data_IF_282102506733
#
_entry.id   IF_282102506733
#
_cell.length_a   1.000
_cell.length_b   1.000
_cell.length_c   1.000
_cell.angle_alpha   90.00
_cell.angle_beta   90.00
_cell.angle_gamma   90.00
#
_symmetry.space_group_name_H-M   'P 1'
#
loop_
_entity.id
_entity.type
_entity.pdbx_description
1 polymer ?
#
# COMPACT_ATOMS: atom_id res chain seq x y z
N UNK A 1 58.51 -64.38 -9.66
CA UNK A 1 57.38 -64.76 -9.58
C UNK A 1 56.22 -63.92 -8.80
N UNK A 2 56.77 -62.94 -7.77
CA UNK A 2 55.94 -62.40 -6.72
C UNK A 2 55.08 -61.18 -7.61
N UNK A 3 55.68 -60.62 -9.20
CA UNK A 3 55.25 -59.78 -9.49
C UNK A 3 53.41 -60.43 -10.39
N UNK A 4 53.40 -61.34 -11.09
CA UNK A 4 52.49 -61.97 -11.53
C UNK A 4 50.73 -61.92 -11.13
N UNK A 5 50.93 -61.73 -9.37
CA UNK A 5 50.20 -62.08 -8.62
C UNK A 5 49.64 -61.10 -8.00
N UNK A 6 51.04 -60.16 -7.56
CA UNK A 6 50.58 -59.15 -7.45
C UNK A 6 49.74 -57.89 -7.83
N UNK A 7 49.89 -57.52 -8.84
CA UNK A 7 48.91 -56.67 -10.21
C UNK A 7 47.33 -56.98 -9.75
N UNK A 8 47.00 -58.39 -9.82
CA UNK A 8 45.23 -59.29 -9.87
C UNK A 8 45.34 -59.21 -8.37
N UNK A 9 45.99 -59.09 -7.31
CA UNK A 9 45.62 -59.25 -5.92
C UNK A 9 45.17 -57.40 -5.76
N UNK A 10 45.56 -56.80 -6.56
CA UNK A 10 45.41 -55.44 -6.03
C UNK A 10 44.17 -54.71 -6.87
N UNK A 11 44.17 -55.29 -7.51
CA UNK A 11 43.01 -55.15 -8.83
C UNK A 11 41.60 -55.56 -7.96
N UNK A 12 41.84 -56.69 -7.22
CA UNK A 12 40.45 -57.14 -6.50
C UNK A 12 40.40 -56.57 -5.24
N UNK A 13 41.42 -55.68 -4.41
CA UNK A 13 41.49 -55.40 -2.93
C UNK A 13 40.74 -53.96 -3.51
N UNK A 14 40.77 -53.45 -4.98
CA UNK A 14 40.94 -52.06 -5.68
C UNK A 14 39.13 -52.18 -5.48
N UNK A 15 38.62 -53.47 -6.16
CA UNK A 15 36.99 -53.47 -6.38
C UNK A 15 36.75 -53.72 -5.68
N UNK A 16 37.02 -54.59 -4.30
CA UNK A 16 36.21 -54.61 -3.33
C UNK A 16 36.10 -53.13 -2.52
N UNK A 17 37.23 -52.56 -2.31
CA UNK A 17 37.03 -50.85 -1.69
C UNK A 17 36.03 -50.11 -2.75
N UNK A 18 35.76 -50.40 -4.31
CA UNK A 18 34.97 -49.36 -5.13
C UNK A 18 33.72 -50.01 -4.27
N UNK A 19 33.27 -51.40 -4.44
CA UNK A 19 31.95 -51.92 -3.73
C UNK A 19 31.40 -51.47 -2.83
N UNK A 20 32.82 -51.46 -1.65
CA UNK A 20 32.72 -50.88 0.10
C UNK A 20 32.12 -49.33 -0.60
N UNK A 21 32.76 -48.30 -1.43
CA UNK A 21 32.53 -47.45 -1.17
C UNK A 21 31.29 -46.95 -1.45
N UNK A 22 30.69 -47.46 -2.98
CA UNK A 22 29.26 -47.77 -3.33
C UNK A 22 28.31 -47.80 -2.26
N UNK A 23 28.50 -48.70 -2.17
CA UNK A 23 27.78 -49.59 -0.24
C UNK A 23 27.63 -48.37 0.53
N UNK A 24 28.23 -47.43 0.84
CA UNK A 24 28.01 -46.27 1.77
C UNK A 24 27.89 -45.13 1.61
N UNK A 25 28.04 -44.90 0.45
CA UNK A 25 27.59 -43.33 -0.57
C UNK A 25 26.38 -44.18 -0.62
N UNK A 26 25.65 -45.09 -1.10
CA UNK A 26 24.24 -45.72 -0.75
C UNK A 26 23.48 -45.58 -0.01
N UNK A 27 23.64 -44.96 1.02
CA UNK A 27 22.80 -45.09 2.44
C UNK A 27 22.02 -43.52 1.72
N UNK A 28 20.77 -44.02 2.13
CA UNK A 28 19.64 -43.47 2.08
C UNK A 28 19.41 -41.73 3.17
N UNK A 29 19.84 -40.75 2.41
CA UNK A 29 20.16 -39.97 3.49
C UNK A 29 18.41 -39.27 3.99
N UNK A 30 18.06 -40.01 5.14
CA UNK A 30 16.65 -39.88 5.49
C UNK A 30 16.27 -38.28 5.44
N UNK A 31 15.08 -37.86 5.42
CA UNK A 31 14.93 -36.46 5.13
C UNK A 31 14.62 -36.17 6.59
N UNK A 32 15.31 -34.65 6.41
CA UNK A 32 15.23 -33.71 7.74
C UNK A 32 13.66 -34.00 7.94
N UNK A 33 13.43 -34.26 9.44
CA UNK A 33 12.54 -34.08 9.89
C UNK A 33 11.71 -32.34 9.42
N UNK A 34 10.68 -32.86 9.23
CA UNK A 34 10.14 -31.12 9.31
C UNK A 34 9.77 -30.40 10.45
N UNK A 35 10.09 -29.35 10.91
CA UNK A 35 10.63 -28.54 11.54
C UNK A 35 9.21 -28.40 12.86
N UNK A 36 7.61 -28.65 11.90
CA UNK A 36 6.76 -28.62 12.80
C UNK A 36 5.57 -29.63 11.67
N UNK A 37 5.04 -30.40 12.25
CA UNK A 37 4.26 -30.69 12.18
C UNK A 37 2.95 -30.05 10.94
N UNK A 38 2.55 -30.66 10.02
CA UNK A 38 2.09 -29.64 8.50
C UNK A 38 0.40 -29.78 9.81
N UNK A 39 -0.51 -28.95 9.38
CA UNK A 39 -1.49 -28.48 10.24
C UNK A 39 -2.84 -29.62 9.70
N UNK A 40 -3.64 -30.23 10.76
CA UNK A 40 -4.62 -31.19 10.30
C UNK A 40 -6.00 -30.38 10.18
N UNK A 41 -5.95 -30.48 9.14
CA UNK A 41 -7.09 -29.60 8.67
C UNK A 41 -8.62 -30.43 8.35
N UNK A 42 -9.63 -30.47 9.22
CA UNK A 42 -11.18 -30.51 8.88
C UNK A 42 -11.86 -31.41 7.58
N UNK A 43 -11.17 -30.37 6.65
CA UNK A 43 -11.94 -30.27 5.15
C UNK A 43 -11.41 -31.58 4.42
N UNK A 44 -12.41 -32.51 4.07
CA UNK A 44 -12.25 -33.50 2.76
C UNK A 44 -11.52 -32.99 1.52
N UNK A 45 -11.96 -31.90 1.42
CA UNK A 45 -11.40 -31.04 0.16
C UNK A 45 -11.01 -29.93 0.32
N UNK A 46 -9.93 -29.76 0.15
CA UNK A 46 -9.19 -28.69 0.66
C UNK A 46 -8.32 -27.53 -0.46
N UNK A 47 -8.53 -26.47 -0.85
CA UNK A 47 -7.76 -25.97 -1.59
C UNK A 47 -6.62 -25.21 -0.51
N UNK A 48 -5.46 -24.97 -0.40
CA UNK A 48 -4.46 -24.30 0.48
C UNK A 48 -3.66 -23.01 -0.23
N UNK A 49 -3.74 -22.05 0.30
CA UNK A 49 -2.33 -21.26 -0.60
C UNK A 49 -2.25 -20.44 0.73
N UNK A 50 -1.23 -19.95 0.34
CA UNK A 50 -0.53 -18.42 1.88
C UNK A 50 -1.02 -17.68 1.49
N UNK A 51 -1.61 -17.55 2.46
CA UNK A 51 -1.72 -15.83 3.28
C UNK A 51 -0.82 -14.92 3.58
N UNK A 52 -1.41 -13.53 3.11
CA UNK A 52 -0.59 -12.51 3.59
C UNK A 52 -1.46 -11.56 4.51
N UNK A 53 -1.52 -11.43 5.60
CA UNK A 53 -1.74 -10.39 6.99
C UNK A 53 -1.64 -8.88 6.14
N UNK A 54 -2.76 -8.27 5.96
CA UNK A 54 -3.08 -7.25 5.95
C UNK A 54 -4.30 -6.22 6.48
N UNK A 55 -3.88 -4.82 6.74
CA UNK A 55 -4.71 -4.30 7.28
C UNK A 55 -6.25 -4.11 6.14
N UNK A 56 -7.17 -3.72 6.90
CA UNK A 56 -8.52 -3.97 6.25
C UNK A 56 -8.71 -2.98 5.35
N UNK A 57 -7.86 -1.89 5.21
CA UNK A 57 -7.76 -0.90 4.29
C UNK A 57 -6.57 -1.01 3.06
N UNK A 58 -6.11 -2.29 3.26
CA UNK A 58 -4.56 -2.45 3.00
C UNK A 58 -3.22 -1.54 3.82
N UNK A 59 -2.36 -2.09 3.56
CA UNK A 59 -1.44 -0.83 4.13
C UNK A 59 -0.93 0.20 2.94
N UNK A 60 -1.00 1.03 3.54
CA UNK A 60 -1.42 2.53 2.92
C UNK A 60 -0.17 3.03 3.00
N UNK A 61 0.70 3.31 2.04
CA UNK A 61 2.32 4.15 1.81
C UNK A 61 2.21 5.21 1.59
N UNK A 62 2.29 6.12 2.96
CA UNK A 62 2.35 7.40 2.80
C UNK A 62 3.77 7.90 2.07
N UNK A 63 3.63 8.70 0.98
CA UNK A 63 4.66 9.95 0.40
C UNK A 63 4.23 10.95 0.78
N UNK A 64 5.49 11.97 0.08
CA UNK A 64 5.39 13.58 0.23
C UNK A 64 4.77 14.32 -0.99
N UNK A 65 3.64 14.82 -1.27
CA UNK A 65 3.25 16.11 -1.92
C UNK A 65 4.64 16.43 -2.78
N UNK A 66 5.44 17.19 -1.85
CA UNK A 66 6.69 17.88 -2.36
C UNK A 66 7.98 17.50 -1.80
N UNK A 67 8.52 18.02 -2.26
CA UNK A 67 10.34 17.42 -1.55
C UNK A 67 10.63 18.46 -1.00
N UNK A 68 11.77 18.04 0.25
CA UNK A 68 12.13 18.76 1.49
C UNK A 68 12.96 18.09 2.42
N UNK A 69 13.33 18.90 3.51
CA UNK A 69 14.29 18.34 4.53
C UNK A 69 12.83 17.93 5.55
N UNK A 70 12.74 16.81 6.12
CA UNK A 70 12.20 16.53 7.14
C UNK A 70 12.26 18.03 8.89
N UNK A 71 11.25 18.20 8.81
CA UNK A 71 11.78 19.62 10.43
C UNK A 71 11.40 18.39 11.51
N UNK A 72 10.19 17.78 11.47
CA UNK A 72 9.88 16.88 12.65
C UNK A 72 8.99 15.65 12.16
N UNK A 73 8.91 14.60 12.77
CA UNK A 73 8.02 13.62 12.67
C UNK A 73 6.86 13.81 14.06
N UNK A 74 5.53 13.46 13.51
CA UNK A 74 5.01 13.59 15.10
C UNK A 74 4.24 12.25 15.58
N UNK A 75 4.42 11.24 14.91
CA UNK A 75 4.07 10.15 14.97
C UNK A 75 4.90 8.89 15.23
N UNK A 76 4.77 7.73 15.96
CA UNK A 76 5.18 6.59 16.29
C UNK A 76 4.70 5.35 16.24
N UNK A 77 5.62 4.38 15.67
CA UNK A 77 5.07 2.96 15.11
C UNK A 77 4.14 2.23 16.77
N UNK A 78 3.00 1.99 16.30
CA UNK A 78 1.71 1.64 16.82
C UNK A 78 1.20 2.80 17.31
N UNK A 79 1.02 3.76 16.72
CA UNK A 79 0.20 5.00 17.53
C UNK A 79 -1.05 5.12 16.55
N UNK A 80 -2.11 5.00 17.30
CA UNK A 80 -3.24 5.25 16.89
C UNK A 80 -3.72 6.59 16.03
N UNK A 81 -3.75 6.95 14.79
CA UNK A 81 -4.41 8.32 14.31
C UNK A 81 -5.27 8.16 13.90
N UNK A 82 -6.14 9.38 13.50
CA UNK A 82 -7.61 9.94 12.89
C UNK A 82 -6.87 10.76 11.48
N UNK A 83 -7.81 10.23 10.63
CA UNK A 83 -7.96 10.84 9.17
C UNK A 83 -7.37 12.90 9.54
N UNK A 84 -6.71 13.84 8.61
CA UNK A 84 -6.01 14.78 9.18
C UNK A 84 -5.47 14.98 10.13
N UNK A 85 -5.16 13.76 11.26
CA UNK A 85 -3.61 14.09 11.68
C UNK A 85 -2.42 14.39 10.98
N UNK A 86 -1.41 15.05 11.60
CA UNK A 86 -0.24 15.57 11.29
C UNK A 86 0.53 14.19 11.78
N UNK A 87 1.51 13.48 10.07
CA UNK A 87 2.08 12.56 10.51
C UNK A 87 3.71 12.67 9.98
N UNK A 88 4.34 13.99 9.53
CA UNK A 88 5.12 14.40 9.15
C UNK A 88 5.31 16.34 8.50
N UNK A 89 6.21 16.84 9.05
CA UNK A 89 6.63 18.26 8.52
C UNK A 89 7.99 18.60 7.75
N UNK A 90 8.08 19.34 6.97
CA UNK A 90 9.02 19.66 5.78
C UNK A 90 9.35 20.99 6.68
N UNK A 91 10.37 21.15 6.50
CA UNK A 91 10.88 22.69 6.73
C UNK A 91 10.06 23.79 5.53
N UNK A 92 9.65 24.52 6.21
CA UNK A 92 9.06 25.54 5.48
C UNK A 92 9.42 27.12 5.59
N UNK A 93 10.46 27.03 6.28
CA UNK A 93 11.09 28.64 6.25
C UNK A 93 11.07 29.66 4.82
N UNK A 94 11.50 28.93 3.98
CA UNK A 94 11.87 29.59 2.56
C UNK A 94 10.17 29.57 2.38
N UNK A 95 9.15 28.75 2.35
CA UNK A 95 7.95 29.17 1.67
C UNK A 95 6.97 30.00 2.77
N UNK A 96 7.70 30.29 4.03
CA UNK A 96 6.67 31.08 5.13
C UNK A 96 7.36 32.43 4.83
N UNK A 97 8.60 32.83 4.47
CA UNK A 97 9.47 33.94 3.70
C UNK A 97 8.62 34.42 2.86
N UNK A 98 8.47 33.80 1.63
CA UNK A 98 7.92 33.41 0.40
C UNK A 98 6.50 34.38 0.59
N UNK A 99 5.36 33.45 1.51
CA UNK A 99 4.37 34.09 1.92
C UNK A 99 4.17 35.29 2.67
N UNK A 100 4.88 35.99 3.37
CA UNK A 100 5.57 37.45 4.21
C UNK A 100 5.18 38.41 2.57
N UNK A 101 6.03 38.20 2.00
CA UNK A 101 6.12 39.17 0.49
C UNK A 101 5.32 39.07 -0.41
N UNK A 102 4.41 37.85 -0.42
CA UNK A 102 2.93 38.39 -0.81
C UNK A 102 2.37 38.78 -0.06
N UNK A 103 1.99 38.31 0.92
CA UNK A 103 1.14 39.62 2.00
C UNK A 103 1.88 41.09 1.86
N UNK A 104 2.75 41.37 1.84
CA UNK A 104 3.21 42.58 1.76
C UNK A 104 2.58 43.50 0.36
N UNK A 105 2.71 42.57 -0.60
CA UNK A 105 2.28 42.66 -1.82
C UNK A 105 0.68 43.18 -1.97
N UNK A 106 -0.20 42.62 -1.26
CA UNK A 106 -1.61 42.95 -1.19
C UNK A 106 -1.77 43.68 -0.82
N UNK A 107 -1.41 44.36 0.79
CA UNK A 107 -0.65 45.49 1.19
C UNK A 107 -0.69 46.86 -0.20
N UNK A 108 0.52 46.35 -0.71
CA UNK A 108 0.75 47.31 -1.68
C UNK A 108 -0.78 47.70 -2.35
N UNK A 109 -1.23 47.02 -3.27
CA UNK A 109 -1.90 47.09 -3.84
C UNK A 109 -3.32 47.35 -3.95
N UNK A 110 -3.82 47.34 -2.59
CA UNK A 110 -4.75 47.63 -1.68
C UNK A 110 -4.46 49.32 -1.27
N UNK A 111 -3.43 49.44 -0.59
CA UNK A 111 -3.01 51.11 -1.11
C UNK A 111 -3.27 51.64 -1.77
N UNK A 112 -2.86 51.04 -3.19
CA UNK A 112 -3.11 51.88 -4.77
C UNK A 112 -4.38 51.89 -5.00
N UNK A 113 -4.93 51.06 -5.05
CA UNK A 113 -6.77 50.57 -5.45
C UNK A 113 -7.25 52.37 -4.50
N UNK A 114 -7.02 52.16 -3.13
CA UNK A 114 -7.70 53.25 -2.38
C UNK A 114 -7.21 54.69 -2.72
N UNK A 115 -6.31 54.71 -3.07
CA UNK A 115 -5.45 55.89 -3.85
C UNK A 115 -6.06 56.33 -5.13
N UNK A 116 -6.23 55.57 -6.05
CA UNK A 116 -7.14 55.61 -7.02
C UNK A 116 -8.94 56.12 -6.77
N UNK A 117 -9.23 54.93 -6.57
CA UNK A 117 -10.75 55.39 -5.93
C UNK A 117 -11.29 56.66 -5.19
N UNK A 118 -10.36 57.15 -4.26
CA UNK A 118 -10.11 58.25 -3.51
C UNK A 118 -9.53 59.83 -4.75
N UNK A 119 -9.02 59.42 -5.66
CA UNK A 119 -9.05 60.02 -7.28
C UNK A 119 -10.44 60.63 -7.62
N UNK A 120 -10.89 58.99 -7.85
CA UNK A 120 -12.24 58.63 -8.90
C UNK A 120 -13.43 59.39 -7.91
N UNK A 121 -13.41 59.27 -6.30
CA UNK A 121 -14.23 59.40 -6.30
C UNK A 121 -13.99 61.60 -5.55
N UNK A 122 -12.80 62.03 -5.73
CA UNK A 122 -12.90 63.06 -6.53
C UNK A 122 -13.39 64.00 -7.50
N UNK A 123 -12.65 63.56 -8.50
CA UNK A 123 -13.16 63.49 -9.89
C UNK A 123 -14.83 63.89 -9.98
N UNK A 124 -15.40 62.50 -9.97
CA UNK A 124 -17.65 62.74 -9.89
C UNK A 124 -17.90 63.80 -9.24
N UNK A 125 -16.93 64.28 -8.20
CA UNK A 125 -17.63 65.14 -7.03
C UNK A 125 -17.52 66.67 -7.95
N UNK A 126 -16.65 66.86 -8.90
CA UNK A 126 -16.60 68.05 -9.80
C UNK A 126 -17.82 68.29 -10.76
N UNK A 127 -18.59 69.66 -10.27
CA UNK A 127 -20.04 69.83 -11.40
C UNK A 127 -19.56 70.52 -12.70
N UNK A 128 -18.39 71.17 -12.42
CA UNK A 128 -18.07 71.67 -14.21
C UNK A 128 -17.69 71.06 -15.15
N UNK A 129 -18.60 70.51 -15.93
CA UNK A 129 -18.01 69.70 -17.28
C UNK A 129 -17.02 70.29 -18.09
N UNK A 130 -17.17 71.43 -17.85
CA UNK A 130 -15.63 72.07 -18.44
C UNK A 130 -13.86 71.50 -17.42
N UNK A 131 -14.23 71.65 -16.43
CA UNK A 131 -13.38 70.99 -15.29
C UNK A 131 -12.29 69.89 -15.62
N UNK A 132 -13.60 68.70 -15.84
CA UNK A 132 -13.38 67.45 -16.32
C UNK A 132 -13.83 66.98 -17.38
N UNK A 133 -13.14 66.17 -18.61
CA UNK A 133 -13.60 65.78 -19.58
C UNK A 133 -14.08 63.65 -19.53
N UNK A 134 -15.12 64.01 -19.97
CA UNK A 134 -15.95 62.55 -20.36
C UNK A 134 -14.40 61.08 -20.51
N UNK A 135 -13.24 61.86 -21.04
CA UNK A 135 -12.67 60.84 -21.59
C UNK A 135 -11.28 60.65 -20.23
N UNK A 136 -11.34 61.84 -19.36
CA UNK A 136 -10.50 61.51 -17.94
C UNK A 136 -11.52 60.46 -16.89
N UNK A 137 -12.45 60.97 -16.99
CA UNK A 137 -13.48 60.30 -16.15
C UNK A 137 -13.53 58.60 -16.71
N UNK A 138 -13.45 58.66 -17.82
CA UNK A 138 -13.04 56.91 -18.23
C UNK A 138 -11.91 56.40 -17.55
N UNK A 139 -11.06 57.18 -18.04
CA UNK A 139 -9.21 56.39 -17.73
C UNK A 139 -9.65 56.60 -16.61
N UNK A 140 -10.09 56.90 -15.29
CA UNK A 140 -9.88 57.04 -14.23
C UNK A 140 -10.86 55.81 -13.62
N UNK A 141 -11.46 55.93 -13.99
CA UNK A 141 -12.34 54.60 -13.68
C UNK A 141 -11.70 53.20 -14.70
N UNK A 142 -11.57 52.95 -15.70
CA UNK A 142 -10.73 52.10 -16.31
C UNK A 142 -9.24 51.75 -15.58
N UNK A 143 -8.67 52.92 -14.29
CA UNK A 143 -7.43 52.45 -13.47
C UNK A 143 -8.02 52.17 -12.17
N UNK A 144 -9.13 52.25 -12.00
CA UNK A 144 -9.54 51.61 -10.75
C UNK A 144 -10.02 50.05 -11.22
N UNK A 145 -10.40 49.45 -12.00
CA UNK A 145 -10.80 48.38 -12.27
C UNK A 145 -9.63 47.76 -12.59
N UNK A 146 -8.58 48.36 -13.14
CA UNK A 146 -6.67 47.57 -13.08
C UNK A 146 -5.86 47.37 -11.69
N UNK A 147 -6.71 48.59 -10.93
CA UNK A 147 -5.94 47.93 -9.34
C UNK A 147 -7.15 47.35 -8.54
N UNK A 148 -8.16 47.17 -9.23
CA UNK A 148 -8.90 46.02 -8.46
C UNK A 148 -8.92 44.50 -8.92
N UNK A 149 -8.45 44.89 -10.32
CA UNK A 149 -7.70 43.18 -10.68
C UNK A 149 -6.68 42.66 -10.38
N UNK A 150 -5.58 43.70 -10.12
CA UNK A 150 -4.54 43.37 -9.42
C UNK A 150 -3.97 42.99 -7.90
N UNK A 151 -5.26 43.70 -7.49
CA UNK A 151 -5.58 43.18 -6.06
C UNK A 151 -5.85 41.91 -5.73
N UNK A 152 -6.97 41.44 -6.43
CA UNK A 152 -7.24 40.51 -6.68
C UNK A 152 -6.04 39.35 -7.33
N UNK A 153 -5.48 39.48 -7.86
CA UNK A 153 -4.74 38.91 -8.47
C UNK A 153 -3.50 38.64 -7.18
N UNK A 154 -3.59 39.62 -6.20
CA UNK A 154 -2.11 39.42 -5.54
C UNK A 154 -2.95 38.52 -4.04
N UNK A 155 -4.05 38.79 -3.97
CA UNK A 155 -4.94 37.87 -2.77
C UNK A 155 -4.87 36.52 -3.32
N UNK A 156 -5.12 36.11 -4.30
CA UNK A 156 -4.97 34.67 -5.33
C UNK A 156 -3.50 33.93 -4.99
N UNK A 157 -2.19 35.22 -5.35
CA UNK A 157 -0.56 34.71 -5.04
C UNK A 157 -0.78 34.25 -3.75
N UNK A 158 -1.21 34.74 -2.77
CA UNK A 158 -1.42 34.37 -1.35
C UNK A 158 -2.01 33.61 -0.65
N UNK A 159 -2.85 32.99 -1.38
CA UNK A 159 -3.96 31.73 -0.98
C UNK A 159 -2.87 30.60 -1.89
N UNK A 160 -2.34 30.71 -2.46
CA UNK A 160 -1.41 29.95 -3.72
C UNK A 160 -0.49 29.28 -2.55
N UNK A 161 0.28 30.25 -1.85
CA UNK A 161 1.49 30.29 -1.00
C UNK A 161 0.87 29.35 0.02
N UNK A 162 -0.22 30.08 0.93
CA UNK A 162 -0.55 29.33 1.83
C UNK A 162 -1.30 28.13 1.55
N UNK A 163 -1.83 27.80 0.63
CA UNK A 163 -1.77 26.02 -0.02
C UNK A 163 -0.38 25.26 0.16
N UNK A 164 0.75 26.02 -0.54
CA UNK A 164 2.02 25.21 -1.09
C UNK A 164 2.28 25.28 0.50
N UNK A 165 2.33 25.63 1.65
CA UNK A 165 2.86 25.87 3.08
C UNK A 165 2.12 24.57 3.67
N UNK A 166 0.59 24.31 3.95
CA UNK A 166 -0.34 23.47 4.11
C UNK A 166 0.19 21.93 3.11
N UNK A 167 0.36 22.10 2.31
CA UNK A 167 1.46 20.58 1.68
C UNK A 167 2.48 20.70 2.31
N UNK A 168 3.28 21.25 2.94
CA UNK A 168 4.55 20.62 3.71
C UNK A 168 4.32 19.89 5.05
N UNK A 169 3.15 19.57 5.38
CA UNK A 169 2.38 19.06 6.80
C UNK A 169 1.59 18.12 5.71
N UNK A 170 2.04 16.73 5.68
CA UNK A 170 1.73 15.63 5.44
C UNK A 170 0.67 14.73 6.78
N UNK A 171 -0.19 14.92 6.02
CA UNK A 171 -1.31 14.00 7.12
C UNK A 171 -1.89 13.04 6.39
N UNK A 172 -2.62 11.84 7.81
CA UNK A 172 -3.33 11.04 7.19
C UNK A 172 -4.70 11.32 6.76
N UNK A 173 -4.60 10.03 5.53
CA UNK A 173 -5.96 10.11 4.61
C UNK A 173 -6.90 9.10 5.34
N UNK A 174 -6.57 8.15 6.59
CA UNK A 174 -7.82 7.48 7.41
C UNK A 174 -7.39 7.30 8.49
N UNK A 175 -8.49 6.64 9.54
CA UNK A 175 -8.40 6.19 10.85
C UNK A 175 -7.86 4.79 10.96
N UNK A 176 -6.67 4.84 11.77
CA UNK A 176 -5.93 3.69 11.90
C UNK A 176 -4.60 3.67 12.75
N UNK A 177 -3.86 3.02 12.77
CA UNK A 177 -2.53 2.42 13.57
C UNK A 177 -1.17 2.92 12.57
N UNK A 178 -0.23 3.36 13.09
CA UNK A 178 1.18 3.59 12.15
C UNK A 178 1.75 2.43 12.22
N UNK A 179 1.75 1.58 11.33
CA UNK A 179 2.57 0.27 11.41
C UNK A 179 4.31 -0.14 10.75
N UNK A 180 4.79 1.19 10.28
CA UNK A 180 6.16 1.79 9.98
C UNK A 180 6.71 3.26 10.24
N UNK A 181 7.32 3.81 10.56
CA UNK A 181 7.94 5.14 10.30
C UNK A 181 9.61 4.93 9.99
N UNK A 182 9.53 4.74 8.45
CA UNK A 182 10.71 5.05 7.73
C UNK A 182 11.91 6.29 7.58
N UNK A 183 11.05 7.26 8.25
CA UNK A 183 11.64 8.56 7.94
C UNK A 183 12.14 9.57 8.86
N UNK A 184 13.15 10.40 9.56
CA UNK A 184 13.78 10.62 10.41
C UNK A 184 14.11 12.34 10.51
N UNK A 185 13.51 13.37 11.42
CA UNK A 185 13.85 14.55 11.55
C UNK A 185 15.30 14.70 10.66
N UNK A 186 15.82 15.66 9.80
CA UNK A 186 16.64 15.82 8.94
C UNK A 186 17.06 15.37 7.70
N UNK A 187 16.46 14.48 7.98
CA UNK A 187 16.49 13.45 6.00
C UNK A 187 15.79 14.03 4.53
N UNK A 188 15.71 14.28 3.83
CA UNK A 188 15.34 14.56 2.94
C UNK A 188 14.12 13.38 2.55
N UNK A 189 12.96 13.93 2.07
CA UNK A 189 11.88 13.12 2.02
C UNK A 189 11.44 13.54 0.03
N UNK A 190 11.75 13.00 -0.77
CA UNK A 190 11.22 13.18 -2.03
C UNK A 190 9.94 13.37 -2.39
N UNK A 191 9.32 14.01 -3.49
CA UNK A 191 7.96 13.41 -4.00
C UNK A 191 7.31 12.36 -4.53
N UNK A 192 6.31 11.92 -4.36
CA UNK A 192 5.37 10.76 -4.54
C UNK A 192 5.93 9.29 -3.76
N UNK A 193 5.74 8.45 -4.23
CA UNK A 193 6.46 7.03 -4.09
C UNK A 193 7.33 6.61 -4.35
N UNK A 194 8.10 5.80 -2.76
CA UNK A 194 9.17 5.54 -2.63
C UNK A 194 9.04 3.87 -2.74
N UNK A 195 10.39 3.49 -3.17
CA UNK A 195 10.72 1.59 -2.63
C UNK A 195 10.14 1.38 -1.21
N UNK A 196 10.54 1.97 -0.24
CA UNK A 196 10.48 1.95 0.90
C UNK A 196 9.10 2.89 1.20
N UNK A 197 7.90 2.53 1.50
CA UNK A 197 7.23 4.21 2.46
C UNK A 197 7.81 4.92 3.14
N UNK A 198 7.85 6.21 3.26
CA UNK A 198 7.95 7.08 4.18
C UNK A 198 7.58 6.87 5.70
N UNK A 199 6.40 6.77 5.77
CA UNK A 199 5.32 6.24 6.76
C UNK A 199 4.01 4.89 6.23
N UNK A 200 3.91 3.92 6.64
CA UNK A 200 3.08 3.07 6.45
C UNK A 200 2.01 2.30 7.79
N UNK A 201 0.99 2.75 7.13
CA UNK A 201 -0.40 3.20 8.01
C UNK A 201 -1.69 1.98 7.55
N UNK A 202 -2.44 1.77 8.50
CA UNK A 202 -3.20 0.26 8.30
C UNK A 202 -4.40 1.00 8.90
N UNK A 203 -5.95 0.28 9.19
CA UNK A 203 -6.53 0.15 9.64
C UNK A 203 -6.82 -1.56 9.95
N UNK A 204 -6.30 -1.35 11.64
CA UNK A 204 -6.07 -2.84 12.31
C UNK A 204 -7.25 -3.07 13.24
N UNK A 205 -8.11 -2.45 13.28
CA UNK A 205 -9.85 -3.14 14.05
C UNK A 205 -10.07 -4.43 13.20
N UNK A 206 -9.92 -4.84 12.21
CA UNK A 206 -10.27 -6.02 11.69
C UNK A 206 -8.83 -6.43 10.74
N UNK A 207 -7.92 -7.40 10.29
CA UNK A 207 -7.15 -7.66 9.94
C UNK A 207 -7.92 -8.60 8.69
N UNK A 208 -7.36 -8.39 7.26
CA UNK A 208 -7.55 -9.39 6.22
C UNK A 208 -6.16 -10.07 6.16
N UNK A 209 -6.85 -11.16 5.11
CA UNK A 209 -5.99 -12.20 4.58
C UNK A 209 -6.08 -12.24 3.33
N UNK A 210 -5.16 -12.04 2.51
CA UNK A 210 -4.50 -11.94 1.17
C UNK A 210 -4.31 -13.32 0.79
N UNK A 211 -5.36 -14.42 0.59
CA UNK A 211 -4.67 -15.48 -0.03
C UNK A 211 -4.34 -15.59 -1.47
N UNK A 212 -3.12 -16.26 -1.66
CA UNK A 212 -3.23 -16.93 -2.97
C UNK A 212 -3.48 -18.45 -3.31
N UNK A 213 -4.45 -18.28 -4.41
CA UNK A 213 -5.07 -19.76 -4.82
C UNK A 213 -4.68 -20.21 -6.30
N UNK A 214 -3.83 -20.99 -6.12
CA UNK A 214 -3.44 -21.30 -7.50
C UNK A 214 -4.22 -21.92 -8.73
N UNK A 215 -3.92 -20.79 -10.27
CA UNK A 215 -4.76 -20.89 -10.72
C UNK A 215 -5.72 -22.33 -11.49
N UNK A 216 -4.34 -23.74 -10.98
CA UNK A 216 -5.00 -25.06 -11.75
C UNK A 216 -5.99 -25.25 -10.19
N UNK A 217 -5.93 -24.64 -9.09
CA UNK A 217 -7.75 -24.80 -7.89
C UNK A 217 -8.15 -23.63 -8.20
N UNK A 218 -8.30 -22.76 -9.17
CA UNK A 218 -9.48 -21.42 -8.70
C UNK A 218 -10.58 -21.87 -9.50
N UNK A 219 -10.72 -22.91 -10.32
CA UNK A 219 -11.84 -23.37 -10.80
C UNK A 219 -12.77 -24.38 -9.72
N UNK A 220 -12.07 -25.01 -8.61
CA UNK A 220 -12.89 -25.47 -7.67
C UNK A 220 -13.12 -24.56 -5.99
N UNK A 221 -12.58 -23.42 -6.45
CA UNK A 221 -13.32 -22.07 -5.48
C UNK A 221 -14.40 -21.71 -5.72
N UNK A 222 -15.18 -21.09 -4.70
CA UNK A 222 -16.73 -20.97 -4.67
C UNK A 222 -16.48 -19.60 -3.58
N UNK A 223 -17.08 -18.89 -4.27
CA UNK A 223 -17.26 -17.32 -3.08
C UNK A 223 -18.48 -17.69 -2.08
N UNK A 224 -16.97 -17.16 -0.86
CA UNK A 224 -17.77 -17.62 0.59
C UNK A 224 -17.76 -18.81 0.79
N UNK A 225 -16.89 -19.40 0.50
CA UNK A 225 -16.15 -21.22 1.03
C UNK A 225 -15.66 -20.63 2.39
N UNK A 226 -15.89 -21.05 3.63
CA UNK A 226 -15.44 -21.09 4.88
C UNK A 226 -13.59 -21.58 4.74
N UNK A 227 -12.83 -20.65 5.74
CA UNK A 227 -11.30 -20.78 4.96
C UNK A 227 -11.14 -20.95 7.01
N UNK A 228 -9.83 -21.58 7.14
CA UNK A 228 -8.96 -21.80 8.45
C UNK A 228 -7.86 -21.46 8.28
N UNK A 229 -7.15 -20.23 9.00
CA UNK A 229 -5.57 -19.62 8.79
C UNK A 229 -4.71 -20.20 9.67
N UNK A 230 -3.73 -20.74 9.83
CA UNK A 230 -2.42 -21.40 10.64
C UNK A 230 -1.54 -20.21 10.40
N UNK A 231 -0.83 -19.94 11.93
CA UNK A 231 0.05 -19.09 11.76
C UNK A 231 1.16 -20.53 11.12
N UNK A 232 2.13 -19.79 10.15
CA UNK A 232 3.49 -20.83 9.89
C UNK A 232 4.25 -20.77 10.62
N UNK A 233 4.67 -22.28 11.10
CA UNK A 233 5.70 -22.69 11.90
C UNK A 233 4.83 -23.04 13.38
N UNK A 234 3.63 -22.70 13.72
CA UNK A 234 3.08 -23.18 14.79
C UNK A 234 1.47 -23.80 14.26
N UNK A 235 0.95 -24.72 14.59
CA UNK A 235 -0.28 -25.25 13.73
C UNK A 235 -1.25 -25.34 15.14
N UNK A 236 -0.78 -25.00 16.01
CA UNK A 236 -1.85 -24.51 17.12
C UNK A 236 -2.77 -23.45 17.00
N UNK A 237 -1.68 -22.38 16.19
CA UNK A 237 -2.31 -21.25 16.36
C UNK A 237 -3.15 -20.79 14.91
N UNK A 238 -4.70 -21.05 15.38
CA UNK A 238 -5.20 -20.73 14.09
C UNK A 238 -6.69 -20.02 14.33
N UNK A 239 -7.57 -19.28 12.84
CA UNK A 239 -8.66 -18.99 13.16
C UNK A 239 -9.08 -19.18 11.89
N UNK A 240 -10.67 -19.05 12.25
CA UNK A 240 -11.35 -19.34 11.44
C UNK A 240 -11.82 -17.67 10.54
N UNK A 241 -11.82 -17.67 8.96
CA UNK A 241 -11.53 -16.79 8.53
C UNK A 241 -13.21 -16.66 7.70
N UNK A 242 -13.48 -15.63 7.60
CA UNK A 242 -14.50 -14.83 6.82
C UNK A 242 -14.17 -14.09 5.65
N UNK A 243 -14.99 -14.86 4.66
CA UNK A 243 -14.88 -14.56 3.01
C UNK A 243 -15.55 -13.08 3.30
N UNK A 244 -14.22 -11.97 2.50
CA UNK A 244 -14.91 -10.65 1.84
C UNK A 244 -14.51 -10.43 0.63
N UNK A 245 -14.37 -10.57 -0.07
CA UNK A 245 -14.35 -10.95 -1.74
C UNK A 245 -13.01 -11.83 -2.77
N UNK A 246 -13.17 -11.81 -4.10
CA UNK A 246 -12.28 -11.76 -5.06
C UNK A 246 -11.41 -10.58 -5.55
N UNK A 247 -10.00 -11.01 -5.50
CA UNK A 247 -9.62 -10.09 -7.12
C UNK A 247 -10.28 -10.42 -8.17
N UNK A 248 -10.74 -9.31 -8.86
CA UNK A 248 -10.61 -9.59 -10.25
C UNK A 248 -9.64 -9.92 -11.65
N UNK A 249 -8.69 -10.32 -10.81
CA UNK A 249 -7.56 -9.51 -11.57
C UNK A 249 -6.80 -10.78 -11.22
N UNK A 250 -5.53 -12.13 -11.91
CA UNK A 250 -5.03 -13.08 -12.03
C UNK A 250 -3.47 -12.39 -11.85
N UNK A 251 -3.08 -12.37 -10.92
CA UNK A 251 -0.92 -12.41 -10.73
C UNK A 251 -0.46 -13.11 -11.00
N UNK A 252 0.93 -13.45 -11.33
CA UNK A 252 2.04 -14.12 -11.29
C UNK A 252 2.41 -14.15 -9.93
N UNK A 253 2.49 -15.60 -9.47
CA UNK A 253 2.91 -15.87 -8.18
C UNK A 253 3.94 -15.52 -8.09
N UNK A 254 4.14 -14.69 -7.21
CA UNK A 254 5.54 -14.13 -6.16
C UNK A 254 6.41 -14.77 -5.20
N UNK A 255 6.99 -15.38 -5.68
CA UNK A 255 8.20 -16.28 -5.11
C UNK A 255 8.51 -15.17 -3.58
N UNK A 256 8.03 -15.76 -2.32
CA UNK A 256 8.52 -15.23 -1.20
C UNK A 256 9.96 -15.13 -0.53
N UNK A 257 10.50 -16.00 -0.91
CA UNK A 257 12.08 -16.70 -0.83
C UNK A 257 13.33 -16.03 -1.24
N UNK A 258 12.55 -14.64 -1.60
CA UNK A 258 13.71 -13.85 -1.97
C UNK A 258 14.80 -13.69 -2.92
N UNK A 259 15.12 -15.31 -3.66
CA UNK A 259 15.72 -14.94 -4.65
C UNK A 259 15.17 -15.25 -5.82
N UNK A 260 15.46 -13.97 -7.03
CA UNK A 260 14.77 -13.39 -8.19
C UNK A 260 14.37 -14.07 -9.19
N UNK A 261 15.38 -15.30 -9.33
CA UNK A 261 15.67 -16.16 -10.44
C UNK A 261 15.01 -17.41 -11.03
N UNK A 262 14.26 -17.74 -10.00
CA UNK A 262 12.88 -18.98 -10.53
C UNK A 262 11.82 -17.98 -11.31
N UNK A 263 11.73 -18.00 -12.49
CA UNK A 263 10.48 -17.32 -12.79
C UNK A 263 9.66 -18.66 -12.96
N UNK A 264 8.63 -18.73 -11.92
CA UNK A 264 7.88 -19.59 -11.37
C UNK A 264 6.50 -19.46 -12.30
N UNK A 265 6.04 -19.54 -13.35
CA UNK A 265 5.19 -19.36 -14.64
C UNK A 265 3.87 -19.86 -14.37
N UNK A 266 3.88 -20.06 -12.88
CA UNK A 266 2.09 -19.85 -12.23
C UNK A 266 1.88 -18.29 -11.77
N UNK A 267 0.40 -18.78 -11.90
CA UNK A 267 -0.34 -17.52 -11.76
C UNK A 267 -1.17 -18.00 -10.67
N UNK A 268 -1.99 -16.90 -9.67
CA UNK A 268 -2.82 -17.32 -8.47
C UNK A 268 -3.93 -16.16 -8.79
N UNK A 269 -5.07 -16.47 -8.34
CA UNK A 269 -6.25 -15.92 -8.19
C UNK A 269 -5.92 -15.53 -6.59
N UNK A 270 -6.43 -13.92 -5.87
CA UNK A 270 -6.08 -13.47 -4.72
C UNK A 270 -7.50 -13.71 -4.31
N UNK A 271 -7.95 -14.40 -3.00
CA UNK A 271 -9.25 -14.16 -2.33
C UNK A 271 -8.73 -13.48 -0.95
N UNK A 272 -9.39 -12.45 -0.77
CA UNK A 272 -9.74 -11.54 0.57
C UNK A 272 -10.70 -12.58 1.75
N UNK A 273 -10.00 -12.78 2.75
CA UNK A 273 -10.72 -13.53 3.80
C UNK A 273 -10.17 -11.96 5.26
N UNK A 274 -11.11 -11.88 5.89
CA UNK A 274 -11.52 -11.00 7.42
C UNK A 274 -11.27 -11.82 8.42
N UNK A 275 -10.74 -11.78 9.79
CA UNK A 275 -10.90 -12.20 10.55
C UNK A 275 -10.46 -10.94 11.65
N UNK A 276 -11.01 -11.16 12.85
CA UNK A 276 -11.07 -10.01 14.10
C UNK A 276 -9.57 -10.42 14.56
N UNK A 277 -8.58 -9.02 14.82
CA UNK A 277 -7.82 -9.37 15.57
C UNK A 277 -7.38 -9.73 16.76
N UNK A 278 -8.21 -10.01 17.79
CA UNK A 278 -8.18 -10.30 19.05
C UNK A 278 -7.99 -12.23 18.58
N UNK A 279 -8.64 -12.59 17.81
CA UNK A 279 -9.01 -13.94 17.67
C UNK A 279 -7.19 -14.78 17.22
N UNK A 280 -6.42 -13.91 17.17
CA UNK A 280 -4.90 -14.47 16.58
C UNK A 280 -4.31 -13.04 16.57
N UNK A 281 -3.09 -13.48 17.46
CA UNK A 281 -2.21 -12.24 17.67
C UNK A 281 -1.02 -12.28 16.44
N UNK A 282 -1.41 -11.40 15.26
CA UNK A 282 -0.08 -11.42 14.33
C UNK A 282 -0.62 -10.05 13.52
N UNK A 283 1.18 -9.77 13.07
CA UNK A 283 1.16 -8.43 12.18
C UNK A 283 0.65 -8.61 10.71
N UNK A 284 0.76 -7.11 10.50
CA UNK A 284 0.44 -7.02 8.74
C UNK A 284 1.72 -7.12 7.95
N UNK A 285 1.57 -7.78 7.03
CA UNK A 285 2.98 -8.46 6.80
C UNK A 285 3.70 -10.01 6.66
N UNK A 286 2.71 -10.67 7.79
CA UNK A 286 3.43 -12.24 8.21
C UNK A 286 2.14 -12.74 7.25
N UNK A 287 3.20 -13.84 7.04
CA UNK A 287 2.69 -15.25 6.28
C UNK A 287 1.79 -16.35 7.19
N UNK A 288 0.87 -16.69 6.62
CA UNK A 288 -0.48 -17.86 7.05
C UNK A 288 -0.13 -18.74 5.80
N UNK A 289 -0.72 -19.90 6.83
CA UNK A 289 -0.78 -21.29 5.72
C UNK A 289 -2.42 -21.31 5.94
N UNK A 290 -3.02 -21.15 4.60
CA UNK A 290 -4.79 -20.94 4.81
C UNK A 290 -5.19 -22.25 3.76
N UNK A 291 -6.36 -22.71 4.59
CA UNK A 291 -7.16 -23.84 3.83
C UNK A 291 -8.77 -23.69 3.64
N UNK A 292 -9.13 -23.67 2.25
CA UNK A 292 -10.28 -23.21 2.31
C UNK A 292 -11.08 -24.53 1.98
N UNK A 293 -12.50 -24.42 2.25
CA UNK A 293 -13.38 -25.75 2.14
C UNK A 293 -13.45 -25.69 0.37
N UNK A 294 -13.18 -26.60 -0.48
CA UNK A 294 -13.63 -26.82 -1.67
C UNK A 294 -14.38 -27.55 -2.12
N UNK A 295 -15.55 -27.89 -1.21
CA UNK A 295 -16.80 -28.52 -1.31
C UNK A 295 -17.63 -28.29 -2.62
N UNK A 296 -17.28 -29.49 -3.61
CA UNK A 296 -18.09 -29.39 -4.78
C UNK A 296 -19.73 -29.45 -4.53
N UNK A 297 -19.98 -27.79 -5.04
CA UNK A 297 -21.55 -28.27 -4.60
C UNK A 297 -21.82 -29.26 -5.70
N UNK A 298 -23.32 -30.35 -5.01
CA UNK A 298 -23.74 -30.72 -6.21
C UNK A 298 -24.51 -30.47 -6.95
N UNK A 299 -24.28 -30.32 -8.17
CA UNK A 299 -25.03 -30.13 -9.25
C UNK A 299 -26.11 -30.63 -9.01
N UNK A 300 -27.40 -30.14 -8.38
CA UNK A 300 -28.66 -30.47 -9.01
C UNK A 300 -28.86 -30.65 -10.08
N UNK A 301 -28.94 -31.89 -10.72
CA UNK A 301 -29.07 -32.67 -11.65
C UNK A 301 -30.97 -31.35 -12.04
N UNK A 302 -31.02 -31.21 -12.85
CA UNK A 302 -32.65 -30.62 -13.81
C UNK A 302 -33.53 -31.72 -13.54
N UNK A 303 -34.30 -31.77 -12.57
CA UNK A 303 -35.23 -32.90 -12.53
C UNK A 303 -35.56 -33.16 -13.74
N UNK A 304 -35.83 -34.73 -13.96
CA UNK A 304 -36.60 -34.92 -14.98
C UNK A 304 -38.07 -34.76 -14.80
N UNK A 305 -38.50 -34.07 -16.01
CA UNK A 305 -40.00 -33.63 -15.78
C UNK A 305 -40.88 -34.89 -16.42
N UNK A 306 -41.42 -35.31 -15.20
CA UNK A 306 -42.40 -36.24 -15.66
C UNK A 306 -43.27 -35.64 -16.47
N UNK A 307 -43.07 -36.34 -17.79
CA UNK A 307 -43.91 -36.65 -18.91
C UNK A 307 -45.61 -37.31 -18.68
N UNK A 308 -46.60 -36.61 -18.06
CA UNK A 308 -47.88 -37.15 -17.67
C UNK A 308 -48.66 -37.36 -19.22
N UNK A 309 -48.53 -38.54 -19.67
CA UNK A 309 -49.34 -38.55 -20.25
C UNK A 309 -50.89 -39.04 -20.51
N UNK A 310 -51.56 -37.75 -20.79
CA UNK A 310 -53.21 -37.88 -20.23
C UNK A 310 -53.45 -38.48 -21.56
N UNK A 311 -54.54 -39.61 -21.50
CA UNK A 311 -54.91 -39.42 -22.87
C UNK A 311 -56.32 -39.09 -22.91
#
# INVERSE_FOLDING_TARGET
MIRKYLLPLLAIIGLIFAIWMVKQASKPVLPARPVADPPRVSFENKISGAGIVEASTRNIAIGSHVSGIVQRVQVRVAQKIKAGDPLFTLDGRAKKADLAIREARVLEESANLKDLEAQMKVAEKVKDPRAISADDLNKRRFAVQVAEARLANAVAQVEAARIEIDLLTVRSPIDGEVLQVNIRPGEFAPTGTTEVPLILIGNLDRLHVRVDVDENDAWRFQPGAPAVAYVRGNPEMKTDLRFEYIEKYVVPKRSLTGESTERVDTRVMQVVYSFDRRNLSVFPGQLLDVFIDARIAERQEPGEGKKKHSE
#
